data_IF_782891276429
#
_entry.id   IF_782891276429
#
_cell.length_a   1.000
_cell.length_b   1.000
_cell.length_c   1.000
_cell.angle_alpha   90.00
_cell.angle_beta   90.00
_cell.angle_gamma   90.00
#
_symmetry.space_group_name_H-M   'P 1'
#
loop_
_entity.id
_entity.type
_entity.pdbx_description
1 polymer ?
#
# COMPACT_ATOMS: atom_id res chain seq x y z
N UNK A 1 20.67 12.34 18.35
CA UNK A 1 20.14 11.68 17.08
C UNK A 1 20.94 11.50 16.28
N UNK A 2 21.01 10.05 16.41
CA UNK A 2 22.06 9.44 15.25
C UNK A 2 21.21 10.13 14.02
N UNK A 3 22.20 10.80 13.14
CA UNK A 3 21.99 10.96 11.31
C UNK A 3 22.32 9.96 10.60
N UNK A 4 20.30 9.54 10.13
CA UNK A 4 20.23 8.59 9.10
C UNK A 4 21.39 9.02 8.11
N UNK A 5 22.51 7.51 8.22
CA UNK A 5 23.68 7.83 7.26
C UNK A 5 22.67 7.79 5.60
N UNK A 6 21.60 7.55 5.16
CA UNK A 6 20.52 7.61 4.01
C UNK A 6 20.86 8.94 3.46
N UNK A 7 20.93 9.23 1.81
CA UNK A 7 20.98 10.22 0.86
C UNK A 7 19.80 11.33 1.62
N UNK A 8 20.19 12.43 1.24
CA UNK A 8 18.74 13.17 1.73
C UNK A 8 17.59 12.73 0.81
N UNK A 9 17.65 12.54 -0.27
CA UNK A 9 16.45 11.95 -1.04
C UNK A 9 16.84 10.69 -1.83
N UNK A 10 15.63 9.60 -1.78
CA UNK A 10 15.73 8.51 -2.46
C UNK A 10 14.22 8.09 -3.62
N UNK A 11 15.07 7.65 -4.70
CA UNK A 11 13.74 7.57 -5.38
C UNK A 11 13.61 6.26 -5.64
N UNK A 12 12.29 5.62 -5.41
CA UNK A 12 11.62 4.44 -5.26
C UNK A 12 10.43 4.16 -6.12
N UNK A 13 10.12 2.97 -6.55
CA UNK A 13 8.65 2.86 -7.38
C UNK A 13 8.01 1.99 -6.08
N UNK A 14 6.74 2.25 -5.90
CA UNK A 14 6.04 1.63 -4.52
C UNK A 14 4.50 0.89 -5.07
N UNK A 15 4.49 -0.20 -4.78
CA UNK A 15 2.97 -0.62 -5.12
C UNK A 15 2.47 -0.71 -3.85
N UNK A 16 1.02 0.11 -3.44
CA UNK A 16 0.06 -0.06 -2.24
C UNK A 16 -1.13 -0.34 -2.62
N UNK A 17 -1.35 -2.11 -2.01
CA UNK A 17 -2.88 -2.39 -1.94
C UNK A 17 -3.42 -2.68 -0.50
N UNK A 18 -4.41 -2.61 -0.95
CA UNK A 18 -5.87 -3.42 0.10
C UNK A 18 -5.82 -4.46 0.22
N UNK A 19 -5.57 -5.57 1.28
CA UNK A 19 -5.58 -6.67 0.99
C UNK A 19 -6.90 -7.54 1.76
N UNK A 20 -7.52 -8.35 1.05
CA UNK A 20 -8.35 -9.04 1.84
C UNK A 20 -8.00 -9.92 2.79
N UNK A 21 -8.77 -10.31 3.94
CA UNK A 21 -8.61 -10.84 5.15
C UNK A 21 -7.89 -12.84 4.51
N UNK A 22 -7.91 -12.85 3.49
CA UNK A 22 -7.31 -14.22 3.14
C UNK A 22 -5.82 -13.58 2.55
N UNK A 23 -5.45 -12.65 2.05
CA UNK A 23 -4.46 -11.96 1.51
C UNK A 23 -4.69 -11.50 0.15
N UNK A 24 -6.09 -11.46 -0.55
CA UNK A 24 -5.67 -11.52 -1.93
C UNK A 24 -6.03 -9.95 -2.09
N UNK A 25 -5.55 -9.26 -2.93
CA UNK A 25 -5.60 -7.84 -3.76
C UNK A 25 -6.93 -6.87 -3.84
N UNK A 26 -7.68 -6.35 -2.88
CA UNK A 26 -8.51 -6.16 -3.46
C UNK A 26 -8.81 -4.57 -4.08
N UNK A 27 -7.44 -3.72 -3.99
CA UNK A 27 -7.24 -2.92 -4.72
C UNK A 27 -5.52 -2.29 -4.68
N UNK A 28 -5.34 -2.03 -5.32
CA UNK A 28 -3.89 -1.08 -5.50
C UNK A 28 -3.94 -0.53 -6.53
N UNK A 29 -2.54 0.31 -5.63
CA UNK A 29 -2.08 1.86 -6.69
C UNK A 29 -0.34 1.82 -6.86
N UNK A 30 -0.04 2.05 -8.15
CA UNK A 30 1.29 2.39 -8.13
C UNK A 30 1.69 3.06 -8.72
N UNK A 31 2.91 3.40 -8.01
CA UNK A 31 3.55 4.85 -8.23
C UNK A 31 5.07 4.87 -8.54
N UNK A 32 4.97 5.05 -9.98
CA UNK A 32 6.49 4.90 -10.46
C UNK A 32 7.42 6.27 -10.00
N UNK A 33 8.75 5.75 -9.60
CA UNK A 33 9.79 7.09 -9.62
C UNK A 33 9.15 8.02 -8.64
N UNK A 34 8.97 7.51 -7.26
CA UNK A 34 7.99 8.44 -6.17
C UNK A 34 9.71 8.85 -6.08
N UNK A 35 9.37 10.02 -5.48
CA UNK A 35 10.85 10.98 -4.56
C UNK A 35 10.37 10.77 -3.39
N UNK A 36 11.14 10.78 -2.26
CA UNK A 36 10.77 10.54 -0.87
C UNK A 36 12.03 11.14 -0.21
N UNK A 37 12.04 12.30 0.48
CA UNK A 37 12.79 12.92 1.32
C UNK A 37 12.26 12.48 2.62
N UNK A 38 13.59 12.49 3.60
CA UNK A 38 13.46 12.14 4.90
C UNK A 38 12.46 12.68 6.23
N UNK A 39 11.84 13.57 5.49
CA UNK A 39 11.10 14.06 6.41
C UNK A 39 9.73 14.66 5.65
N UNK A 40 9.50 13.42 4.46
CA UNK A 40 7.81 13.71 4.08
C UNK A 40 7.60 12.68 3.53
N UNK A 41 6.44 12.45 4.11
CA UNK A 41 5.02 11.46 3.82
C UNK A 41 4.72 11.86 2.13
N UNK A 42 4.67 11.15 1.30
CA UNK A 42 3.48 10.41 0.00
C UNK A 42 2.34 9.81 0.78
N UNK A 43 1.20 10.26 0.32
CA UNK A 43 -0.28 9.84 0.47
C UNK A 43 -0.88 9.26 -0.61
N UNK A 44 -1.59 7.97 -0.30
CA UNK A 44 -2.30 7.57 -1.60
C UNK A 44 -3.82 7.95 -0.97
N UNK A 45 -4.61 8.56 -1.81
CA UNK A 45 -5.71 9.57 -1.56
C UNK A 45 -7.02 8.38 -2.19
N UNK A 46 -6.29 7.40 -3.01
CA UNK A 46 -7.46 6.75 -3.45
C UNK A 46 -7.65 5.05 -4.05
N UNK A 47 -7.82 4.32 -3.27
CA UNK A 47 -7.34 2.97 -4.34
C UNK A 47 -8.65 2.50 -5.47
N UNK A 48 -7.98 2.01 -6.46
CA UNK A 48 -9.01 1.93 -7.37
C UNK A 48 -9.10 0.20 -6.78
N UNK A 49 -10.55 0.10 -6.29
CA UNK A 49 -11.11 -1.69 -5.73
C UNK A 49 -11.60 -2.13 -7.17
N UNK A 50 -11.22 -3.51 -7.03
CA UNK A 50 -11.43 -4.24 -8.44
C UNK A 50 -12.55 -4.51 -8.39
N UNK A 51 -13.61 -4.04 -7.47
CA UNK A 51 -14.70 -4.83 -7.40
C UNK A 51 -15.78 -3.45 -7.87
N UNK A 52 -16.15 -3.61 -9.04
CA UNK A 52 -16.81 -3.06 -9.89
C UNK A 52 -18.21 -3.14 -9.97
N UNK A 53 -19.01 -3.05 -8.67
CA UNK A 53 -20.60 -2.95 -8.38
C UNK A 53 -21.38 -1.86 -8.12
N UNK A 54 -23.01 -2.05 -7.66
CA UNK A 54 -23.38 -1.27 -7.23
C UNK A 54 -23.14 -1.17 -6.17
N UNK A 55 -24.28 0.22 -5.38
CA UNK A 55 -23.66 0.71 -3.92
C UNK A 55 -23.51 -0.15 -2.90
N UNK A 56 -24.65 -1.01 -2.55
CA UNK A 56 -25.33 -1.74 -1.91
C UNK A 56 -24.18 -3.39 -1.79
N UNK A 57 -24.28 -3.37 -3.22
CA UNK A 57 -23.08 -5.12 -3.06
C UNK A 57 -21.94 -4.57 -2.51
N UNK A 58 -21.48 -3.09 -2.85
CA UNK A 58 -20.33 -2.62 -2.34
C UNK A 58 -20.06 -2.79 -1.15
N UNK A 59 -20.97 -2.13 0.06
CA UNK A 59 -20.84 -1.82 1.63
C UNK A 59 -20.75 -3.74 2.12
N UNK A 60 -21.56 -4.18 1.41
CA UNK A 60 -21.26 -5.87 1.82
C UNK A 60 -19.80 -6.21 2.30
N UNK A 61 -19.62 -6.40 0.60
CA UNK A 61 -18.66 -7.00 0.37
C UNK A 61 -17.08 -5.52 0.78
N UNK A 62 -17.17 -4.90 1.33
CA UNK A 62 -16.14 -4.05 1.74
C UNK A 62 -16.23 -4.66 3.50
N UNK A 63 -17.47 -4.54 4.04
CA UNK A 63 -17.45 -5.35 5.12
C UNK A 63 -16.73 -6.63 5.24
N UNK A 64 -17.50 -7.27 4.57
CA UNK A 64 -17.15 -9.36 4.63
C UNK A 64 -15.67 -9.13 3.96
N UNK A 65 -15.04 -8.49 2.90
CA UNK A 65 -13.58 -9.10 2.37
C UNK A 65 -12.62 -8.07 2.78
N UNK A 66 -13.02 -6.83 2.72
CA UNK A 66 -11.20 -5.64 3.35
C UNK A 66 -11.65 -5.24 4.29
N UNK A 67 -12.51 -4.95 5.13
CA UNK A 67 -12.68 -4.67 6.18
C UNK A 67 -13.48 -6.02 7.52
N UNK A 68 -13.12 -7.49 7.23
CA UNK A 68 -13.76 -8.04 8.24
C UNK A 68 -13.15 -8.24 9.80
N UNK A 69 -14.12 -7.95 10.05
CA UNK A 69 -14.28 -7.82 11.76
C UNK A 69 -13.53 -6.19 12.07
N UNK A 70 -13.83 -5.49 11.51
CA UNK A 70 -12.94 -4.01 11.51
C UNK A 70 -11.64 -3.73 11.33
N UNK A 71 -11.16 -4.89 10.32
CA UNK A 71 -9.79 -4.77 10.46
C UNK A 71 -9.75 -4.54 8.73
N UNK A 72 -8.56 -3.33 8.83
CA UNK A 72 -7.99 -3.32 7.30
C UNK A 72 -6.18 -3.70 7.09
N UNK A 73 -6.69 -4.32 6.32
CA UNK A 73 -5.10 -4.68 6.03
C UNK A 73 -4.20 -4.08 4.59
N UNK A 74 -3.23 -3.18 4.93
CA UNK A 74 -2.18 -2.50 4.03
C UNK A 74 -1.02 -2.97 3.65
N UNK A 75 -0.82 -3.38 2.42
CA UNK A 75 0.45 -3.65 1.90
C UNK A 75 1.11 -2.93 1.36
N UNK A 76 2.66 -2.39 1.34
CA UNK A 76 3.39 -1.68 0.78
C UNK A 76 4.33 -2.42 0.53
N UNK A 77 4.72 -2.19 -1.12
CA UNK A 77 5.69 -2.83 -1.45
C UNK A 77 6.69 -1.66 -2.35
N UNK A 78 8.28 -1.59 -1.79
CA UNK A 78 9.11 -0.50 -2.35
C UNK A 78 10.19 -1.45 -3.09
N UNK A 79 10.60 -0.01 -3.98
CA UNK A 79 11.94 -0.84 -4.73
C UNK A 79 12.46 0.38 -5.33
N UNK A 80 13.58 0.25 -5.37
CA UNK A 80 15.02 1.63 -5.76
C UNK A 80 14.84 1.02 -6.65
N UNK A 81 14.23 2.74 -7.76
CA UNK A 81 14.45 3.09 -9.33
C UNK A 81 15.61 2.37 -10.11
N UNK A 82 16.69 1.54 -9.82
CA UNK A 82 17.99 1.44 -10.56
C UNK A 82 18.92 0.12 -10.33
N UNK A 83 18.30 -0.84 -9.20
CA UNK A 83 18.74 -1.86 -8.91
C UNK A 83 18.09 -3.61 -9.22
N UNK A 84 18.45 -4.18 -10.14
CA UNK A 84 17.62 -5.72 -9.67
C UNK A 84 17.46 -5.87 -8.84
N UNK A 85 16.25 -5.81 -8.49
CA UNK A 85 15.61 -6.45 -6.62
C UNK A 85 15.14 -7.70 -7.35
N UNK A 86 15.60 -8.54 -5.98
CA UNK A 86 14.68 -9.32 -5.65
C UNK A 86 13.63 -9.38 -5.12
N UNK A 87 11.98 -9.62 -5.29
CA UNK A 87 10.93 -9.56 -5.06
C UNK A 87 10.29 -9.62 -3.99
N UNK A 88 11.25 -9.81 -2.98
CA UNK A 88 10.97 -10.61 -1.57
C UNK A 88 10.54 -9.06 -0.04
N UNK A 89 10.96 -7.59 -0.65
CA UNK A 89 10.83 -6.80 0.25
C UNK A 89 9.58 -6.80 0.39
N UNK A 90 8.45 -6.72 0.98
CA UNK A 90 7.72 -5.77 1.58
C UNK A 90 7.24 -5.44 3.04
N UNK A 91 6.53 -4.88 3.32
CA UNK A 91 5.71 -4.04 4.67
C UNK A 91 4.47 -4.23 4.81
N UNK A 92 4.06 -4.79 5.95
CA UNK A 92 2.60 -5.10 6.00
C UNK A 92 1.84 -4.39 7.31
N UNK A 93 1.27 -3.07 7.19
CA UNK A 93 0.09 -2.44 8.45
C UNK A 93 -0.86 -3.19 7.89
N UNK A 94 -1.78 -3.70 9.45
CA UNK A 94 -2.65 -3.65 9.94
C UNK A 94 -3.50 -2.88 11.31
N UNK A 95 -4.53 -2.29 10.67
CA UNK A 95 -5.35 -1.75 11.80
C UNK A 95 -6.47 -2.05 11.88
N UNK A 96 -6.96 -1.36 12.96
CA UNK A 96 -8.15 -2.09 13.41
C UNK A 96 -8.81 -0.60 13.49
N UNK A 97 -10.29 -0.75 12.83
CA UNK A 97 -11.15 0.85 12.96
C UNK A 97 -11.80 0.81 13.84
#
# INVERSE_FOLDING_TARGET
MSDCKGPPTIIIDCECALLTEDGWVAGQDNVTKQEFTKKRFVNFRSFNLKYGRSSDEFEELLLTNIIPNGNLTFRCKMWKCSVEINNDGYCTARTHI
#
